data_IF_966970719299
#
_entry.id   IF_966970719299
#
_cell.length_a   1.000
_cell.length_b   1.000
_cell.length_c   1.000
_cell.angle_alpha   90.00
_cell.angle_beta   90.00
_cell.angle_gamma   90.00
#
_symmetry.space_group_name_H-M   'P 1'
#
loop_
_entity.id
_entity.type
_entity.pdbx_description
1 polymer ?
#
# COMPACT_ATOMS: atom_id res chain seq x y z
N UNK A 1 -9.64 -15.69 8.09
CA UNK A 1 -9.98 -14.09 7.68
C UNK A 1 -9.48 -13.26 8.98
N UNK A 2 -8.80 -11.90 8.40
CA UNK A 2 -8.21 -10.88 8.86
C UNK A 2 -9.13 -10.10 9.42
N UNK A 3 -9.04 -9.74 10.96
CA UNK A 3 -9.84 -9.08 11.72
C UNK A 3 -9.20 -8.21 12.58
N UNK A 4 -9.65 -6.65 12.44
CA UNK A 4 -9.08 -6.05 13.86
C UNK A 4 -10.46 -5.08 14.73
N UNK A 5 -9.71 -4.86 15.81
CA UNK A 5 -10.45 -4.52 17.37
C UNK A 5 -10.61 -3.07 16.93
N UNK A 6 -11.97 -2.81 17.38
CA UNK A 6 -11.75 -0.63 17.73
C UNK A 6 -11.66 -0.60 19.32
N UNK A 7 -12.33 -1.79 19.95
CA UNK A 7 -11.93 -1.75 21.32
C UNK A 7 -11.48 -2.85 21.89
N UNK A 8 -10.70 -3.07 23.30
CA UNK A 8 -10.26 -3.99 23.83
C UNK A 8 -10.95 -4.83 24.22
N UNK A 9 -11.11 -5.87 23.51
CA UNK A 9 -11.61 -7.65 23.88
C UNK A 9 -10.94 -8.28 24.50
N UNK A 10 -11.89 -9.51 24.79
CA UNK A 10 -11.24 -10.80 25.81
C UNK A 10 -12.77 -11.76 24.88
N UNK A 11 -11.91 -12.61 24.59
CA UNK A 11 -12.61 -13.66 23.51
C UNK A 11 -12.12 -15.25 24.04
N UNK A 12 -13.41 -15.75 24.49
CA UNK A 12 -12.61 -17.21 25.07
C UNK A 12 -13.03 -18.28 23.44
N UNK A 13 -11.85 -18.49 23.19
CA UNK A 13 -11.91 -19.80 21.96
C UNK A 13 -11.52 -21.18 22.68
N UNK A 14 -11.56 -21.77 21.58
CA UNK A 14 -11.32 -23.41 21.84
C UNK A 14 -9.81 -23.51 22.79
N UNK A 15 -9.38 -22.91 22.16
CA UNK A 15 -7.81 -22.85 22.34
C UNK A 15 -7.72 -22.29 23.77
N UNK A 16 -8.16 -21.55 24.36
CA UNK A 16 -8.31 -20.46 25.60
C UNK A 16 -8.82 -19.10 25.35
N UNK A 17 -8.46 -18.43 26.17
CA UNK A 17 -8.32 -16.63 26.57
C UNK A 17 -7.57 -16.25 25.44
N UNK A 18 -8.02 -15.44 24.92
CA UNK A 18 -7.47 -14.42 23.15
C UNK A 18 -8.04 -12.72 24.20
N UNK A 19 -6.82 -11.78 24.58
CA UNK A 19 -7.22 -10.83 24.59
C UNK A 19 -6.31 -10.04 23.44
N UNK A 20 -7.62 -9.48 23.06
CA UNK A 20 -7.13 -8.07 21.91
C UNK A 20 -7.16 -6.90 22.30
N UNK A 21 -6.12 -6.25 21.79
CA UNK A 21 -6.27 -4.40 22.53
C UNK A 21 -6.80 -3.76 20.95
N UNK A 22 -7.43 -2.53 21.64
CA UNK A 22 -7.67 -2.19 20.34
C UNK A 22 -6.55 -1.73 19.22
N UNK A 23 -7.24 -1.75 17.54
CA UNK A 23 -5.97 -1.70 16.74
C UNK A 23 -5.61 -2.85 16.33
N UNK A 24 -5.34 -4.05 17.19
CA UNK A 24 -4.86 -4.96 17.17
C UNK A 24 -5.68 -5.95 15.90
N UNK A 25 -4.51 -6.44 14.73
CA UNK A 25 -5.08 -7.42 14.09
C UNK A 25 -5.33 -8.94 14.39
N UNK A 26 -5.58 -9.62 14.38
CA UNK A 26 -5.53 -11.06 14.47
C UNK A 26 -6.27 -11.50 12.99
N UNK A 27 -5.52 -12.83 12.67
CA UNK A 27 -6.20 -13.57 11.65
C UNK A 27 -6.73 -15.17 12.58
N UNK A 28 -8.11 -15.21 11.81
CA UNK A 28 -8.96 -16.18 12.60
C UNK A 28 -9.42 -17.16 11.39
N UNK A 29 -10.02 -18.46 11.81
CA UNK A 29 -10.54 -19.15 11.01
C UNK A 29 -11.84 -18.62 10.44
N UNK A 30 -12.19 -18.55 9.75
CA UNK A 30 -13.78 -18.02 9.01
C UNK A 30 -15.13 -18.05 9.95
N UNK A 31 -15.19 -19.51 10.47
CA UNK A 31 -16.18 -19.76 11.11
C UNK A 31 -16.01 -19.26 12.52
N UNK A 32 -15.07 -18.36 12.73
CA UNK A 32 -14.66 -18.20 14.67
C UNK A 32 -14.62 -16.92 14.20
N UNK A 33 -14.31 -16.31 13.09
CA UNK A 33 -14.69 -14.62 12.47
C UNK A 33 -16.10 -14.47 12.78
N UNK A 34 -16.47 -15.10 11.45
CA UNK A 34 -17.77 -14.68 11.44
C UNK A 34 -18.70 -14.78 13.14
N UNK A 35 -18.71 -15.98 14.25
CA UNK A 35 -19.40 -15.82 15.28
C UNK A 35 -18.32 -14.48 16.38
N UNK A 36 -17.41 -14.03 15.81
CA UNK A 36 -16.76 -12.71 16.42
C UNK A 36 -17.42 -11.74 15.92
N UNK A 37 -17.58 -11.80 14.75
CA UNK A 37 -18.51 -10.24 14.12
C UNK A 37 -19.70 -10.50 15.00
N UNK A 38 -20.57 -11.69 14.90
CA UNK A 38 -21.78 -11.29 15.45
C UNK A 38 -21.96 -11.24 17.00
N UNK A 39 -20.85 -11.69 17.82
CA UNK A 39 -20.88 -11.61 19.17
C UNK A 39 -20.18 -10.11 19.71
N UNK A 40 -19.66 -9.29 18.38
CA UNK A 40 -18.72 -8.26 18.68
C UNK A 40 -19.36 -7.25 17.56
N UNK A 41 -20.12 -7.04 17.35
CA UNK A 41 -20.70 -6.29 16.37
C UNK A 41 -20.30 -4.62 16.52
N UNK A 42 -19.80 -3.89 15.40
CA UNK A 42 -19.69 -2.63 16.10
C UNK A 42 -18.30 -2.69 16.62
N UNK A 43 -17.36 -3.51 17.52
CA UNK A 43 -16.52 -3.78 17.87
C UNK A 43 -15.15 -4.01 17.09
N UNK A 44 -15.51 -4.92 16.52
CA UNK A 44 -14.73 -5.31 15.27
C UNK A 44 -14.92 -5.36 13.90
N UNK A 45 -13.71 -5.39 12.84
CA UNK A 45 -13.92 -4.74 11.29
C UNK A 45 -13.39 -6.06 10.51
N UNK A 46 -13.59 -6.52 9.65
CA UNK A 46 -13.24 -7.61 8.94
C UNK A 46 -12.21 -6.63 8.20
N UNK A 47 -10.54 -6.74 7.92
CA UNK A 47 -9.94 -5.76 6.71
C UNK A 47 -9.96 -7.09 5.71
N UNK A 48 -10.79 -6.86 4.79
CA UNK A 48 -10.58 -7.27 3.61
C UNK A 48 -8.85 -6.63 2.85
N UNK A 49 -7.85 -7.39 2.85
CA UNK A 49 -6.33 -7.51 2.25
C UNK A 49 -7.03 -7.26 0.76
N UNK A 50 -7.60 -6.52 0.22
CA UNK A 50 -8.23 -6.00 -0.87
C UNK A 50 -6.63 -5.21 -1.96
N UNK A 51 -5.97 -6.35 -2.08
CA UNK A 51 -4.86 -6.09 -2.94
C UNK A 51 -3.97 -6.49 -2.66
N UNK A 52 -3.22 -7.34 -2.81
CA UNK A 52 -1.23 -8.02 -2.23
C UNK A 52 -0.76 -6.93 -2.33
N UNK A 53 0.19 -6.47 -1.76
CA UNK A 53 0.95 -5.66 -1.75
C UNK A 53 1.90 -5.95 -2.37
N UNK A 54 2.07 -5.65 -3.76
CA UNK A 54 2.67 -6.40 -4.85
C UNK A 54 4.51 -5.32 -4.41
N UNK A 55 5.18 -5.97 -3.86
CA UNK A 55 6.71 -5.30 -3.42
C UNK A 55 6.84 -5.64 -5.03
N UNK A 56 6.97 -4.85 -6.39
CA UNK A 56 7.81 -5.42 -7.07
C UNK A 56 9.17 -5.35 -6.66
N UNK A 57 10.24 -6.68 -6.64
CA UNK A 57 11.54 -6.70 -6.21
C UNK A 57 12.03 -5.44 -7.29
N UNK A 58 13.14 -4.68 -6.61
CA UNK A 58 13.52 -3.33 -7.48
C UNK A 58 14.45 -4.27 -8.39
N UNK A 59 13.75 -3.90 -10.02
CA UNK A 59 14.53 -4.66 -10.76
C UNK A 59 15.93 -3.97 -11.08
N UNK A 60 16.93 -5.28 -11.32
CA UNK A 60 18.14 -5.41 -10.88
C UNK A 60 18.74 -3.99 -10.79
N UNK A 61 18.84 -3.69 -12.17
CA UNK A 61 19.46 -2.24 -12.86
C UNK A 61 18.31 -1.31 -13.21
N UNK A 62 17.80 -0.09 -12.10
CA UNK A 62 16.53 0.93 -12.69
C UNK A 62 17.06 1.06 -13.40
N UNK A 63 16.95 1.80 -14.83
CA UNK A 63 17.41 3.12 -15.89
C UNK A 63 17.08 4.20 -15.02
N UNK A 64 18.16 4.84 -14.79
CA UNK A 64 17.85 6.53 -14.73
C UNK A 64 16.79 7.06 -15.48
N UNK A 65 15.77 7.74 -15.07
CA UNK A 65 14.46 8.45 -15.63
C UNK A 65 14.71 10.07 -15.61
N UNK A 66 14.00 10.39 -16.86
CA UNK A 66 13.89 11.72 -16.77
C UNK A 66 12.24 12.09 -17.11
N UNK A 67 12.37 13.17 -16.49
CA UNK A 67 10.54 13.81 -16.55
C UNK A 67 10.49 15.21 -17.01
N UNK A 68 9.52 15.81 -17.80
CA UNK A 68 8.97 16.78 -17.84
C UNK A 68 8.07 17.66 -16.99
N UNK A 69 8.55 19.00 -16.23
CA UNK A 69 8.25 19.66 -15.38
C UNK A 69 6.85 20.99 -15.84
N UNK A 70 6.44 20.97 -14.94
CA UNK A 70 5.53 21.85 -15.60
C UNK A 70 6.17 23.53 -16.19
N UNK A 71 6.93 23.76 -16.38
CA UNK A 71 7.58 24.66 -17.12
C UNK A 71 8.14 24.39 -18.81
N UNK A 72 7.52 22.63 -18.73
CA UNK A 72 8.09 22.39 -19.65
C UNK A 72 9.29 21.99 -20.04
N UNK A 73 10.77 22.35 -18.97
CA UNK A 73 11.71 21.93 -18.85
C UNK A 73 12.34 20.43 -18.42
N UNK A 74 13.23 19.52 -18.63
CA UNK A 74 13.13 18.34 -18.67
C UNK A 74 14.23 18.07 -17.08
N UNK A 75 13.76 17.37 -16.47
CA UNK A 75 14.67 17.34 -14.84
C UNK A 75 15.06 15.65 -14.46
N UNK A 76 16.24 15.25 -14.09
CA UNK A 76 17.07 14.28 -14.29
C UNK A 76 18.49 13.94 -14.60
N UNK A 77 19.09 13.30 -14.23
CA UNK A 77 18.68 12.15 -14.02
C UNK A 77 18.18 11.60 -12.70
N UNK A 78 17.63 10.93 -12.58
CA UNK A 78 17.33 10.66 -10.64
C UNK A 78 17.16 8.56 -11.00
N UNK A 79 17.43 7.90 -10.28
CA UNK A 79 17.40 6.36 -9.87
C UNK A 79 16.15 6.14 -9.63
N UNK A 80 15.22 5.56 -10.19
CA UNK A 80 13.77 5.02 -9.19
C UNK A 80 13.98 4.50 -8.24
N UNK A 81 13.37 4.51 -6.99
CA UNK A 81 13.31 3.99 -5.97
C UNK A 81 11.84 2.82 -6.03
N UNK A 82 10.87 3.29 -6.38
CA UNK A 82 9.44 3.02 -6.41
C UNK A 82 8.68 2.73 -7.38
N UNK A 83 8.21 1.91 -8.45
CA UNK A 83 6.97 1.76 -9.43
C UNK A 83 6.06 1.36 -8.49
N UNK A 84 5.02 2.31 -8.22
CA UNK A 84 3.73 2.01 -7.95
C UNK A 84 2.75 2.30 -9.33
N UNK A 85 1.53 1.44 -8.96
CA UNK A 85 0.24 1.15 -9.76
C UNK A 85 -1.04 2.02 -8.95
N UNK A 86 -0.69 2.92 -9.05
CA UNK A 86 -2.05 3.97 -8.13
C UNK A 86 -3.70 4.03 -9.38
N UNK A 87 -4.50 3.43 -8.45
CA UNK A 87 -5.88 3.52 -8.93
C UNK A 87 -6.64 4.33 -8.14
N UNK A 88 -7.20 6.01 -9.19
CA UNK A 88 -7.75 6.54 -8.68
C UNK A 88 -9.37 6.53 -9.38
N UNK A 89 -10.52 6.12 -8.96
CA UNK A 89 -11.68 5.58 -9.14
C UNK A 89 -11.93 4.21 -10.27
N UNK A 90 -11.77 4.29 -11.34
CA UNK A 90 -11.97 3.22 -12.06
C UNK A 90 -10.59 3.43 -13.10
N UNK A 91 -10.22 4.34 -12.78
CA UNK A 91 -8.54 4.60 -13.74
C UNK A 91 -7.38 3.98 -13.13
N UNK A 92 -6.46 3.32 -13.66
CA UNK A 92 -5.07 2.37 -13.42
C UNK A 92 -4.35 4.26 -13.93
N UNK A 93 -3.27 4.54 -13.10
CA UNK A 93 -1.83 5.40 -13.44
C UNK A 93 -0.86 4.44 -12.44
N UNK A 94 0.22 4.34 -13.18
CA UNK A 94 1.60 4.45 -12.98
C UNK A 94 2.48 5.74 -12.94
N UNK A 95 2.91 5.30 -11.31
CA UNK A 95 3.79 6.33 -10.92
C UNK A 95 5.58 5.76 -10.37
N UNK A 96 6.42 6.55 -10.58
CA UNK A 96 7.74 6.74 -10.39
C UNK A 96 8.14 7.36 -9.18
N UNK A 97 8.84 6.87 -7.96
CA UNK A 97 8.71 7.67 -6.57
C UNK A 97 10.80 7.44 -7.26
N UNK A 98 11.32 9.07 -7.17
CA UNK A 98 12.53 9.41 -7.10
C UNK A 98 13.23 10.05 -5.83
N UNK A 99 13.95 10.22 -5.83
CA UNK A 99 14.62 10.91 -4.78
C UNK A 99 15.62 11.84 -5.69
N UNK A 100 15.19 12.98 -5.65
CA UNK A 100 16.08 14.16 -6.67
C UNK A 100 15.90 15.23 -5.59
N UNK A 101 17.57 16.09 -5.95
CA UNK A 101 18.00 17.37 -5.11
C UNK A 101 17.28 16.89 -3.43
N UNK A 102 17.71 16.05 -2.99
CA UNK A 102 17.45 15.84 -1.59
C UNK A 102 15.52 15.59 -1.14
N UNK A 103 15.13 15.73 -1.91
CA UNK A 103 13.42 15.15 -1.64
C UNK A 103 13.14 14.13 -2.86
N UNK A 104 11.97 13.59 -2.07
CA UNK A 104 11.78 12.53 -2.50
C UNK A 104 10.39 13.16 -3.71
N UNK A 105 10.03 12.61 -5.08
CA UNK A 105 9.28 13.50 -5.91
C UNK A 105 8.92 12.11 -6.71
N UNK A 106 7.56 12.53 -6.87
CA UNK A 106 6.43 11.31 -7.64
C UNK A 106 6.07 11.79 -8.54
N UNK A 107 6.61 11.18 -10.02
CA UNK A 107 6.44 10.83 -11.04
C UNK A 107 5.71 10.27 -12.08
N UNK A 108 4.29 11.16 -12.69
CA UNK A 108 3.60 10.35 -13.58
C UNK A 108 3.90 9.76 -14.42
N UNK A 109 3.54 8.19 -15.29
CA UNK A 109 4.35 7.99 -16.13
C UNK A 109 4.34 8.80 -17.42
N UNK A 110 3.14 9.59 -17.51
CA UNK A 110 2.80 10.34 -18.51
C UNK A 110 3.74 11.60 -18.83
N UNK A 111 4.15 12.16 -17.78
CA UNK A 111 5.58 12.70 -18.02
C UNK A 111 6.82 11.83 -18.34
N UNK A 112 7.01 11.24 -18.11
CA UNK A 112 8.28 10.30 -18.07
C UNK A 112 8.85 10.46 -19.39
N UNK A 113 10.21 10.87 -19.52
CA UNK A 113 11.31 10.82 -20.49
C UNK A 113 12.37 10.20 -20.69
N UNK A 114 12.71 9.23 -22.45
CA UNK A 114 13.84 8.48 -22.38
C UNK A 114 15.24 9.02 -22.38
N UNK A 115 15.44 10.04 -22.36
CA UNK A 115 16.62 10.78 -22.12
C UNK A 115 16.25 12.21 -21.94
N UNK A 116 17.38 13.27 -22.23
CA UNK A 116 16.95 14.73 -21.72
C UNK A 116 16.22 15.39 -22.50
N UNK A 117 16.51 14.97 -23.78
CA UNK A 117 16.30 15.81 -24.87
C UNK A 117 17.04 16.83 -24.84
N UNK A 118 17.89 16.43 -26.59
CA UNK A 118 18.91 17.32 -26.93
C UNK A 118 17.64 18.72 -28.16
#
# INVERSE_FOLDING_TARGET
MLIETSLPLILLIPSGELRLKAGQFVDLPDEQAKRLIEKAAGKVRVVSLSKPVMIQSPLRQPRSVYWERADGSIAGPAEPEILECVEVGSQESFWVVVQYEGVPVWISSAVLRTDRGV
#
